data_IF_233297041381
#
_entry.id   IF_233297041381
#
_cell.length_a   1.000
_cell.length_b   1.000
_cell.length_c   1.000
_cell.angle_alpha   90.00
_cell.angle_beta   90.00
_cell.angle_gamma   90.00
#
_symmetry.space_group_name_H-M   'P 1'
#
loop_
_entity.id
_entity.type
_entity.pdbx_description
1 polymer ?
#
# COMPACT_ATOMS: atom_id res chain seq x y z
N UNK A 1 -13.41 -84.04 -26.91
CA UNK A 1 -14.74 -82.98 -26.34
C UNK A 1 -14.43 -81.55 -26.06
N UNK A 2 -14.26 -80.40 -26.91
CA UNK A 2 -13.18 -79.14 -26.77
C UNK A 2 -14.51 -78.00 -25.91
N UNK A 3 -13.37 -77.93 -25.25
CA UNK A 3 -14.10 -76.95 -23.81
C UNK A 3 -12.98 -75.45 -24.10
N UNK A 4 -13.54 -74.67 -25.21
CA UNK A 4 -12.41 -73.28 -24.73
C UNK A 4 -13.16 -72.39 -24.08
N UNK A 5 -12.35 -71.92 -23.28
CA UNK A 5 -12.45 -71.08 -22.40
C UNK A 5 -11.91 -69.84 -23.03
N UNK A 6 -12.93 -68.61 -22.94
CA UNK A 6 -13.18 -67.19 -23.24
C UNK A 6 -12.33 -66.26 -22.36
N UNK A 7 -11.20 -65.57 -23.07
CA UNK A 7 -10.25 -64.68 -22.50
C UNK A 7 -11.02 -63.83 -22.47
N UNK A 8 -11.52 -63.07 -21.30
CA UNK A 8 -12.00 -61.61 -21.00
C UNK A 8 -11.10 -60.54 -20.97
N UNK A 9 -10.72 -59.78 -21.98
CA UNK A 9 -9.96 -58.33 -21.91
C UNK A 9 -10.87 -57.29 -20.80
N UNK A 10 -9.93 -57.34 -19.72
CA UNK A 10 -10.27 -56.26 -19.04
C UNK A 10 -9.64 -54.85 -19.22
N UNK A 11 -10.01 -54.39 -19.95
CA UNK A 11 -10.07 -53.00 -20.36
C UNK A 11 -10.16 -51.85 -19.10
N UNK A 12 -8.63 -51.69 -18.61
CA UNK A 12 -8.40 -50.72 -17.05
C UNK A 12 -8.62 -49.46 -18.10
N UNK A 13 -9.72 -48.86 -17.89
CA UNK A 13 -9.47 -47.33 -18.11
C UNK A 13 -9.54 -46.87 -16.60
N UNK A 14 -8.19 -46.03 -16.64
CA UNK A 14 -7.34 -45.15 -15.46
C UNK A 14 -8.26 -43.52 -15.52
N UNK A 15 -8.85 -43.47 -14.67
CA UNK A 15 -9.14 -41.96 -14.25
C UNK A 15 -8.05 -41.25 -14.24
N UNK A 16 -8.04 -40.07 -15.60
CA UNK A 16 -6.91 -38.85 -15.87
C UNK A 16 -7.65 -37.90 -14.72
N UNK A 17 -7.18 -37.97 -13.79
CA UNK A 17 -6.92 -37.15 -12.40
C UNK A 17 -6.34 -35.74 -13.27
N UNK A 18 -7.16 -35.20 -13.66
CA UNK A 18 -6.79 -33.45 -14.03
C UNK A 18 -6.88 -32.88 -13.24
N UNK A 19 -5.18 -32.69 -12.49
CA UNK A 19 -4.41 -31.83 -11.73
C UNK A 19 -4.85 -30.48 -11.99
N UNK A 20 -6.02 -29.86 -11.96
CA UNK A 20 -6.01 -28.42 -12.08
C UNK A 20 -5.14 -27.29 -10.96
N UNK A 21 -4.32 -27.21 -10.66
CA UNK A 21 -3.55 -26.37 -10.28
C UNK A 21 -3.63 -24.95 -10.23
N UNK A 22 -4.99 -24.22 -9.18
CA UNK A 22 -5.59 -23.07 -9.38
C UNK A 22 -4.01 -22.37 -8.86
N UNK A 23 -3.88 -21.14 -10.07
CA UNK A 23 -2.99 -20.55 -10.21
C UNK A 23 -3.47 -19.80 -8.52
N UNK A 24 -2.32 -19.86 -7.41
CA UNK A 24 -2.52 -18.78 -6.08
C UNK A 24 -2.60 -17.78 -6.48
N UNK A 25 -3.47 -17.32 -5.85
CA UNK A 25 -3.98 -15.65 -5.66
C UNK A 25 -2.23 -14.88 -5.15
N UNK A 26 -2.64 -13.83 -6.14
CA UNK A 26 -1.72 -12.77 -5.61
C UNK A 26 -1.23 -12.39 -4.23
N UNK A 27 0.42 -12.77 -4.53
CA UNK A 27 1.05 -12.71 -3.05
C UNK A 27 0.46 -11.31 -2.45
N UNK A 28 0.98 -11.42 -1.16
CA UNK A 28 0.42 -10.19 -0.08
C UNK A 28 1.29 -9.15 -0.45
N UNK A 29 0.57 -8.19 -0.85
CA UNK A 29 0.96 -6.76 -1.06
C UNK A 29 1.78 -6.00 -0.01
N UNK A 30 1.70 -6.81 1.15
CA UNK A 30 2.28 -6.24 2.44
C UNK A 30 3.82 -6.46 2.33
N UNK A 31 4.74 -7.79 2.14
CA UNK A 31 5.89 -7.49 2.46
C UNK A 31 6.59 -6.96 1.35
N UNK A 32 6.12 -7.25 -0.17
CA UNK A 32 6.78 -6.51 -1.41
C UNK A 32 6.01 -5.11 -1.12
N UNK A 33 5.07 -4.51 -1.57
CA UNK A 33 4.99 -3.17 -1.04
C UNK A 33 6.09 -2.41 0.13
N UNK A 34 6.19 -3.02 1.44
CA UNK A 34 7.14 -2.41 2.43
C UNK A 34 8.57 -2.37 1.93
N UNK A 35 8.98 -3.08 1.47
CA UNK A 35 10.16 -3.46 0.29
C UNK A 35 10.32 -2.44 -0.41
N UNK A 36 9.14 -1.76 -1.43
CA UNK A 36 8.99 -1.04 -2.18
C UNK A 36 9.47 0.29 -1.43
N UNK A 37 8.01 0.83 -0.18
CA UNK A 37 8.55 1.91 0.55
C UNK A 37 9.55 2.35 1.16
N UNK A 38 10.37 1.58 1.74
CA UNK A 38 11.36 1.40 1.95
C UNK A 38 12.87 1.79 0.84
N UNK A 39 12.49 1.63 0.04
CA UNK A 39 13.81 2.29 -1.50
C UNK A 39 13.21 3.48 -1.33
N UNK A 40 11.98 4.65 -1.05
CA UNK A 40 11.78 5.61 -0.75
C UNK A 40 12.65 6.24 0.10
N UNK A 41 13.60 6.00 1.08
CA UNK A 41 14.34 6.04 2.01
C UNK A 41 15.46 7.55 1.41
N UNK A 42 14.92 8.74 2.05
CA UNK A 42 15.73 9.91 1.49
C UNK A 42 14.94 10.83 1.04
N UNK A 43 15.00 11.90 0.62
CA UNK A 43 14.81 13.10 0.92
C UNK A 43 14.16 13.76 -0.80
N UNK A 44 12.91 14.15 -0.59
CA UNK A 44 12.35 14.22 -1.81
C UNK A 44 10.91 16.19 -1.92
N UNK A 45 11.23 16.52 -3.39
CA UNK A 45 10.65 17.63 -3.05
C UNK A 45 9.27 17.94 -4.47
N UNK A 46 8.67 18.36 -4.00
CA UNK A 46 6.93 18.99 -4.76
C UNK A 46 6.89 20.01 -4.98
N UNK A 47 7.32 20.84 -6.17
CA UNK A 47 7.13 22.47 -6.65
C UNK A 47 5.63 22.72 -7.29
N UNK A 48 5.55 23.83 -6.05
CA UNK A 48 3.99 24.34 -6.66
C UNK A 48 4.27 25.65 -7.46
N UNK A 49 3.01 25.91 -8.03
CA UNK A 49 3.50 26.95 -8.77
C UNK A 49 3.35 28.10 -8.73
N UNK A 50 3.27 28.03 -7.51
CA UNK A 50 3.33 29.77 -6.79
C UNK A 50 4.65 30.03 -6.11
N UNK A 51 6.08 28.69 -6.23
CA UNK A 51 7.30 28.66 -6.01
C UNK A 51 7.33 28.35 -4.90
N UNK A 52 6.32 27.57 -4.26
CA UNK A 52 6.84 27.26 -2.70
C UNK A 52 6.84 25.87 -3.38
N UNK A 53 7.24 25.25 -1.96
CA UNK A 53 7.69 23.73 -1.58
C UNK A 53 7.41 22.53 -0.90
N UNK A 54 6.62 21.73 -1.47
CA UNK A 54 6.47 20.23 -0.30
C UNK A 54 7.90 19.52 -0.27
N UNK A 55 8.05 19.25 1.04
CA UNK A 55 9.04 18.26 1.09
C UNK A 55 8.95 17.23 1.99
N UNK A 56 9.07 15.85 1.65
CA UNK A 56 8.86 14.73 1.86
C UNK A 56 10.29 13.93 2.47
N UNK A 57 10.41 13.61 3.28
CA UNK A 57 11.33 12.49 3.57
C UNK A 57 11.13 11.51 4.29
N UNK A 58 12.31 10.28 3.60
CA UNK A 58 11.54 8.63 4.01
C UNK A 58 12.47 8.27 5.15
N UNK A 59 12.62 7.52 6.33
CA UNK A 59 14.16 6.89 6.83
C UNK A 59 13.01 5.66 7.19
N UNK A 60 13.90 4.73 7.29
CA UNK A 60 14.06 3.60 7.83
C UNK A 60 14.70 3.11 9.08
N UNK A 61 13.88 2.97 10.44
CA UNK A 61 13.80 3.04 11.42
C UNK A 61 13.77 1.35 12.21
N UNK A 62 14.23 1.47 13.29
CA UNK A 62 13.87 0.33 14.63
C UNK A 62 14.14 -1.07 13.64
N UNK A 63 15.52 -0.67 12.78
CA UNK A 63 16.48 -2.47 12.59
C UNK A 63 15.54 -2.58 11.00
N UNK A 64 14.94 -1.77 10.47
CA UNK A 64 14.05 -2.15 9.28
C UNK A 64 12.71 -2.77 9.46
N UNK A 65 12.08 -2.60 10.54
CA UNK A 65 10.58 -3.23 10.82
C UNK A 65 9.92 -1.80 10.53
N UNK A 66 9.92 -0.30 11.06
CA UNK A 66 9.33 0.54 10.74
C UNK A 66 9.79 1.99 9.38
N UNK A 67 8.87 2.64 8.87
CA UNK A 67 9.68 3.59 8.44
C UNK A 67 8.50 5.02 8.89
N UNK A 68 9.65 6.00 8.62
CA UNK A 68 8.85 7.16 8.97
C UNK A 68 8.69 8.43 7.49
N UNK A 69 7.64 8.50 7.41
CA UNK A 69 7.29 9.80 6.64
C UNK A 69 7.43 11.26 7.55
N UNK A 70 8.07 12.22 6.39
CA UNK A 70 7.65 13.14 7.36
C UNK A 70 7.91 14.42 6.44
N UNK A 71 6.52 14.55 6.09
CA UNK A 71 6.03 16.08 5.45
C UNK A 71 6.03 17.26 5.96
N UNK A 72 6.98 18.47 5.41
CA UNK A 72 7.23 19.77 5.82
C UNK A 72 6.44 20.77 4.68
N UNK A 73 5.87 21.53 4.79
CA UNK A 73 5.28 22.65 3.87
C UNK A 73 6.18 23.89 4.16
N UNK A 74 6.66 24.33 3.28
CA UNK A 74 7.54 25.59 3.70
C UNK A 74 8.45 26.26 4.78
N UNK A 75 8.23 26.69 5.81
CA UNK A 75 8.70 26.72 6.59
C UNK A 75 8.32 26.04 8.07
N UNK A 76 7.28 25.32 7.53
CA UNK A 76 6.52 24.65 8.64
C UNK A 76 7.23 23.02 8.71
N UNK A 77 8.34 23.20 9.37
CA UNK A 77 8.58 21.68 9.34
C UNK A 77 8.17 20.31 9.83
N UNK A 78 7.93 19.61 9.56
CA UNK A 78 7.22 17.91 10.16
C UNK A 78 5.79 18.22 10.46
N UNK A 79 5.33 19.40 9.57
CA UNK A 79 3.79 19.43 9.64
C UNK A 79 2.70 18.30 9.73
N UNK A 80 3.11 17.09 8.81
CA UNK A 80 2.83 15.30 9.02
C UNK A 80 3.91 14.66 9.07
N UNK A 81 3.35 13.40 9.91
CA UNK A 81 4.11 12.33 10.23
C UNK A 81 3.37 11.25 9.83
N UNK A 82 3.90 10.15 8.92
CA UNK A 82 3.07 8.78 8.42
C UNK A 82 4.36 7.99 9.07
N UNK A 83 3.90 6.83 10.57
CA UNK A 83 4.60 5.72 10.43
C UNK A 83 4.07 4.38 10.04
N UNK A 84 4.83 3.57 8.88
CA UNK A 84 4.74 2.48 8.19
C UNK A 84 5.09 1.48 8.37
N UNK A 85 4.26 0.20 8.73
CA UNK A 85 4.88 -0.69 9.43
C UNK A 85 4.20 -2.55 9.03
N UNK A 86 4.52 -3.01 9.35
CA UNK A 86 3.61 -4.57 9.01
C UNK A 86 2.91 -5.20 10.37
N UNK A 87 1.74 -5.49 10.28
CA UNK A 87 0.83 -6.19 11.06
C UNK A 87 0.91 -7.57 10.20
N UNK A 88 1.53 -8.52 10.64
CA UNK A 88 1.74 -9.69 10.01
C UNK A 88 1.54 -9.67 8.90
N UNK A 89 0.65 -9.92 7.33
CA UNK A 89 1.26 -10.06 6.27
C UNK A 89 0.35 -8.43 5.57
N UNK A 90 -0.24 -7.76 6.66
CA UNK A 90 -0.78 -6.27 6.24
C UNK A 90 -0.15 -5.62 6.56
N UNK A 91 0.59 -4.83 5.18
CA UNK A 91 1.23 -3.15 5.31
C UNK A 91 0.27 -2.18 5.75
N UNK A 92 0.39 -1.73 6.82
CA UNK A 92 -0.19 -0.42 7.82
C UNK A 92 0.20 1.17 7.79
N UNK A 93 -0.19 2.10 7.75
CA UNK A 93 -0.23 2.97 8.24
C UNK A 93 -0.62 3.60 9.25
N UNK A 94 -0.12 4.63 10.19
CA UNK A 94 -0.65 5.65 11.13
C UNK A 94 -0.39 6.94 10.64
N UNK A 95 -1.44 7.59 10.98
CA UNK A 95 -0.59 9.13 10.60
C UNK A 95 -1.00 10.31 11.31
N UNK A 96 -0.28 11.26 11.46
CA UNK A 96 -0.16 12.02 12.49
C UNK A 96 -0.33 13.54 11.54
N UNK A 97 -1.29 14.50 12.13
CA UNK A 97 -0.99 15.47 11.63
C UNK A 97 -1.75 16.69 12.79
N UNK A 98 -1.80 17.88 12.33
CA UNK A 98 -2.55 18.73 13.06
C UNK A 98 -3.74 18.84 13.29
N UNK A 99 -4.95 18.52 12.85
CA UNK A 99 -6.46 17.31 13.27
C UNK A 99 -6.05 16.87 14.76
N UNK A 100 -4.84 16.00 14.77
CA UNK A 100 -5.08 15.71 16.50
C UNK A 100 -5.74 14.76 16.68
N UNK A 101 -6.19 13.73 15.36
CA UNK A 101 -6.10 12.46 15.44
C UNK A 101 -5.46 11.56 15.14
N UNK A 102 -5.32 10.15 14.62
CA UNK A 102 -4.64 9.73 14.09
C UNK A 102 -5.06 8.35 13.10
N UNK A 103 -5.37 8.78 11.68
CA UNK A 103 -6.22 7.81 10.96
C UNK A 103 -5.11 6.73 11.29
N UNK A 104 -5.57 4.94 10.73
CA UNK A 104 -4.90 4.45 10.74
C UNK A 104 -5.41 3.81 9.38
N UNK A 105 -4.56 3.42 8.20
CA UNK A 105 -4.93 2.54 6.87
C UNK A 105 -4.44 1.72 6.78
N UNK A 106 -4.61 0.74 6.05
CA UNK A 106 -4.23 -0.25 5.34
C UNK A 106 -3.98 -0.71 3.44
N UNK A 107 -3.21 -1.14 3.51
CA UNK A 107 -2.65 -1.17 2.26
C UNK A 107 -3.91 -2.51 1.33
N UNK A 108 -3.71 -2.07 -0.09
CA UNK A 108 -5.12 -3.03 -0.32
C UNK A 108 -4.39 -3.65 -1.47
N UNK A 109 -4.21 -5.04 -1.70
CA UNK A 109 -4.10 -5.68 -3.01
C UNK A 109 -4.10 -4.68 -4.88
N UNK A 110 -3.48 -4.51 -4.95
CA UNK A 110 -3.11 -3.90 -6.39
C UNK A 110 -3.04 -5.20 -7.46
N UNK A 111 -3.72 -4.82 -8.40
CA UNK A 111 -3.11 -5.41 -9.52
C UNK A 111 -2.14 -4.82 -10.72
N UNK A 112 -1.73 -3.62 -10.25
CA UNK A 112 -1.00 -2.82 -10.60
C UNK A 112 0.54 -2.62 -9.44
N UNK A 113 1.81 -2.87 -9.91
CA UNK A 113 2.73 -2.94 -9.08
C UNK A 113 3.57 -1.71 -8.86
N UNK A 114 3.15 -0.63 -9.85
CA UNK A 114 3.54 0.48 -9.27
C UNK A 114 2.44 1.49 -8.49
N UNK A 115 1.40 0.65 -8.22
CA UNK A 115 0.46 1.39 -7.08
C UNK A 115 0.38 0.67 -5.66
N UNK A 116 0.47 1.31 -4.84
CA UNK A 116 0.05 1.13 -3.20
C UNK A 116 -0.76 2.36 -2.54
N UNK A 117 -2.38 1.41 -2.68
CA UNK A 117 -3.08 2.25 -1.80
C UNK A 117 -3.17 1.57 -0.83
N UNK A 118 -3.65 2.59 0.48
CA UNK A 118 -4.49 2.75 1.60
C UNK A 118 -5.56 3.10 1.67
N UNK A 119 -6.15 2.26 2.70
CA UNK A 119 -7.41 2.71 2.83
C UNK A 119 -7.53 3.15 4.08
N UNK A 120 -9.00 3.64 4.80
CA UNK A 120 -9.06 4.25 6.23
C UNK A 120 -9.41 2.70 6.59
N UNK A 121 -8.77 2.22 7.94
CA UNK A 121 -9.85 1.39 8.39
C UNK A 121 -10.17 1.87 10.03
N UNK A 122 -9.68 2.40 10.80
CA UNK A 122 -10.27 3.50 11.72
C UNK A 122 -9.17 4.72 12.43
N UNK A 123 -9.81 5.37 12.97
CA UNK A 123 -8.77 6.57 13.94
C UNK A 123 -9.17 6.71 15.24
N UNK A 124 -7.91 6.69 16.06
CA UNK A 124 -8.21 7.41 17.45
C UNK A 124 -8.57 8.84 17.43
N UNK A 125 -8.89 9.65 18.35
CA UNK A 125 -9.77 11.03 18.90
C UNK A 125 -10.09 11.11 17.61
N UNK A 126 -11.08 10.59 16.68
CA UNK A 126 -12.30 10.84 16.14
C UNK A 126 -13.74 10.77 16.89
N UNK A 127 -14.81 12.11 16.55
CA UNK A 127 -16.05 11.99 17.70
C UNK A 127 -17.06 11.30 16.53
N UNK A 128 -16.69 11.63 15.30
CA UNK A 128 -17.37 11.30 14.45
C UNK A 128 -16.76 10.76 13.13
N UNK A 129 -17.53 9.84 12.44
CA UNK A 129 -16.89 9.76 10.99
C UNK A 129 -17.06 10.71 9.95
N UNK A 130 -17.72 11.82 9.92
CA UNK A 130 -17.14 13.21 9.70
C UNK A 130 -16.48 14.07 9.98
N UNK A 131 -15.85 14.07 10.65
CA UNK A 131 -15.05 15.25 11.47
C UNK A 131 -13.53 14.67 10.70
N UNK A 132 -12.95 16.01 10.11
CA UNK A 132 -11.87 15.95 9.59
C UNK A 132 -10.59 15.48 10.24
N UNK A 133 -10.89 13.99 8.65
CA UNK A 133 -9.10 12.93 9.21
C UNK A 133 -8.59 12.84 7.68
N UNK A 134 -7.60 11.97 7.37
CA UNK A 134 -7.28 11.51 6.43
C UNK A 134 -7.51 10.26 6.17
N UNK A 135 -8.35 9.71 5.34
CA UNK A 135 -9.13 8.66 4.51
C UNK A 135 -8.48 8.00 4.00
N UNK A 136 -7.25 8.29 3.02
CA UNK A 136 -6.96 7.23 2.54
C UNK A 136 -5.39 8.24 1.81
N UNK A 137 -4.42 6.68 1.12
CA UNK A 137 -3.41 7.57 0.67
C UNK A 137 -3.06 6.55 -0.66
N UNK A 138 -2.90 7.26 -1.57
CA UNK A 138 -2.17 6.44 -2.86
C UNK A 138 -0.85 6.61 -3.07
N UNK A 139 -0.12 6.12 -3.21
CA UNK A 139 1.70 6.56 -3.93
C UNK A 139 1.62 5.63 -4.61
N UNK A 140 2.30 6.05 -6.21
CA UNK A 140 2.19 5.53 -7.59
C UNK A 140 4.03 5.91 -7.55
N UNK A 141 4.75 4.47 -7.76
CA UNK A 141 5.97 5.09 -8.57
C UNK A 141 6.02 5.32 -9.87
N UNK A 142 6.68 6.46 -10.11
CA UNK A 142 6.49 6.71 -11.94
C UNK A 142 8.05 6.50 -12.45
N UNK A 143 9.19 6.50 -11.20
CA UNK A 143 10.62 5.81 -11.40
C UNK A 143 11.17 6.21 -10.45
N UNK A 144 13.07 5.90 -10.51
CA UNK A 144 13.59 5.91 -9.29
C UNK A 144 13.40 6.91 -8.37
N UNK A 145 13.47 8.42 -9.40
CA UNK A 145 13.61 9.36 -8.47
C UNK A 145 11.81 10.46 -8.89
N UNK A 146 10.80 9.96 -8.95
CA UNK A 146 9.92 10.26 -9.67
C UNK A 146 8.66 9.45 -8.64
N UNK A 147 7.88 10.05 -8.13
CA UNK A 147 6.48 9.80 -6.87
C UNK A 147 5.61 10.05 -6.86
N UNK A 148 4.19 9.83 -6.93
CA UNK A 148 2.94 10.61 -6.62
C UNK A 148 2.21 10.32 -5.72
N UNK A 149 2.05 11.34 -4.73
CA UNK A 149 1.27 11.00 -3.56
C UNK A 149 -0.03 11.52 -3.66
N UNK A 150 -1.43 10.75 -3.52
CA UNK A 150 -2.32 11.36 -3.69
C UNK A 150 -3.70 11.26 -2.02
N UNK A 151 -3.65 12.27 -1.59
CA UNK A 151 -3.76 11.86 0.09
C UNK A 151 -5.29 12.39 0.06
N UNK A 152 -6.30 12.00 0.66
CA UNK A 152 -7.88 11.44 0.57
C UNK A 152 -7.82 12.29 1.81
N UNK A 153 -8.50 13.28 2.01
CA UNK A 153 -8.97 13.93 3.30
C UNK A 153 -10.67 13.42 3.26
N UNK A 154 -11.56 13.37 4.63
CA UNK A 154 -12.52 13.46 4.39
C UNK A 154 -12.79 14.59 5.88
N UNK A 155 -14.06 15.10 5.60
CA UNK A 155 -14.80 16.16 6.75
C UNK A 155 -15.95 16.54 6.04
N UNK A 156 -16.98 16.43 6.72
CA UNK A 156 -18.33 17.17 6.82
C UNK A 156 -19.28 16.06 5.55
N UNK A 157 -18.84 14.84 5.38
CA UNK A 157 -19.32 13.84 4.49
C UNK A 157 -18.53 14.14 3.25
N UNK A 158 -18.09 15.17 3.03
CA UNK A 158 -17.25 15.26 1.73
C UNK A 158 -15.85 14.80 1.26
N UNK A 159 -15.25 14.39 0.30
CA UNK A 159 -13.52 13.71 0.34
C UNK A 159 -13.27 14.89 -0.56
N UNK A 160 -11.90 15.02 -0.33
CA UNK A 160 -10.98 16.02 -1.29
C UNK A 160 -9.62 15.45 -1.31
N UNK A 161 -9.13 15.14 -2.52
CA UNK A 161 -7.35 15.04 -2.61
C UNK A 161 -6.57 15.83 -2.82
N UNK A 162 -5.57 16.02 -2.12
CA UNK A 162 -4.33 16.66 -2.53
C UNK A 162 -3.34 16.25 -2.86
N UNK A 163 -2.76 16.20 -4.11
CA UNK A 163 -1.59 15.80 -5.10
C UNK A 163 -0.83 16.00 -4.66
N UNK A 164 0.42 15.01 -4.67
CA UNK A 164 2.16 15.85 -4.63
C UNK A 164 3.03 14.68 -5.47
N UNK A 165 3.49 15.46 -6.42
CA UNK A 165 4.05 14.92 -7.36
C UNK A 165 5.68 15.49 -6.99
N UNK A 166 6.42 14.16 -6.35
CA UNK A 166 7.90 14.35 -6.02
C UNK A 166 8.69 13.81 -6.83
N UNK A 167 9.62 14.69 -6.76
CA UNK A 167 11.05 14.58 -7.75
C UNK A 167 12.34 13.58 -6.45
N UNK A 168 12.81 13.22 -6.21
CA UNK A 168 14.27 12.94 -4.97
C UNK A 168 14.99 13.98 -5.15
N UNK A 169 15.74 14.74 -4.17
CA UNK A 169 16.81 15.94 -3.62
C UNK A 169 17.91 14.37 -4.08
N UNK A 170 18.86 15.01 -4.67
CA UNK A 170 20.17 14.64 -4.73
C UNK A 170 21.25 14.63 -3.48
#
# INVERSE_FOLDING_TARGET
MRTRILAHRFSALLPVIAISTLAALAEPSGNAGFEKLKSLAGTWEAKHEDGSATTVTYKVVSGGSAIVETISYGKEPEAMVTMYHLDGSKLMLTHYCGAGNQPRMVAKPSADPNKLTFAYLDATNLKSPDDGHMNGLTVTFEGPDSITQAWAWKANGKESTDVFKYHRLK
#
